data_IF_232350661275
#
_entry.id   IF_232350661275
#
_cell.length_a   1.000
_cell.length_b   1.000
_cell.length_c   1.000
_cell.angle_alpha   90.00
_cell.angle_beta   90.00
_cell.angle_gamma   90.00
#
_symmetry.space_group_name_H-M   'P 1'
#
loop_
_entity.id
_entity.type
_entity.pdbx_description
1 polymer ?
#
# COMPACT_ATOMS: atom_id res chain seq x y z
N UNK A 1 14.03 -13.93 7.88
CA UNK A 1 13.40 -12.77 8.18
C UNK A 1 12.88 -12.36 7.31
N UNK A 2 11.25 -12.46 7.01
CA UNK A 2 10.26 -12.34 6.06
C UNK A 2 10.66 -10.64 5.85
N UNK A 3 10.69 -10.34 4.65
CA UNK A 3 10.58 -8.90 3.93
C UNK A 3 9.10 -8.93 4.18
N UNK A 4 9.00 -7.45 5.17
CA UNK A 4 7.46 -7.09 4.87
C UNK A 4 6.95 -6.87 3.76
N UNK A 5 5.91 -6.97 3.37
CA UNK A 5 5.43 -6.88 2.12
C UNK A 5 4.52 -5.63 2.13
N UNK A 6 5.24 -4.72 1.49
CA UNK A 6 4.98 -3.50 1.68
C UNK A 6 3.65 -3.48 1.16
N UNK A 7 3.54 -4.09 -0.10
CA UNK A 7 2.30 -4.07 -0.63
C UNK A 7 0.81 -4.79 0.06
N UNK A 8 1.00 -5.71 0.80
CA UNK A 8 0.06 -6.64 1.72
C UNK A 8 -0.18 -5.05 2.83
N UNK A 9 1.26 -4.20 3.58
CA UNK A 9 0.80 -3.11 4.37
C UNK A 9 -0.23 -2.25 3.85
N UNK A 10 0.29 -1.85 2.69
CA UNK A 10 -0.57 -0.90 2.15
C UNK A 10 -2.36 -1.12 1.47
N UNK A 11 -2.32 -2.91 1.70
CA UNK A 11 -3.53 -3.28 1.40
C UNK A 11 -3.70 -3.17 -0.68
N UNK A 12 -2.67 -2.87 -0.88
CA UNK A 12 -2.45 -2.55 -2.67
C UNK A 12 -1.83 -4.23 -3.44
N UNK A 13 -2.71 -3.80 -4.77
CA UNK A 13 -1.95 -5.35 -5.26
C UNK A 13 -0.25 -5.24 -5.31
N UNK A 14 0.92 -5.82 -5.98
CA UNK A 14 1.88 -5.47 -6.21
C UNK A 14 1.97 -5.07 -7.68
N UNK A 15 0.87 -4.74 -8.31
CA UNK A 15 0.59 -4.02 -9.91
C UNK A 15 0.14 -2.93 -9.56
N UNK A 16 -0.28 -2.54 -8.62
CA UNK A 16 -0.96 -1.63 -8.19
C UNK A 16 0.35 0.12 -9.05
N UNK A 17 -0.74 1.04 -9.41
CA UNK A 17 -0.05 2.14 -10.02
C UNK A 17 0.28 3.19 -8.68
N UNK A 18 1.39 4.19 -9.24
CA UNK A 18 1.65 5.15 -7.75
C UNK A 18 0.42 6.15 -7.65
N UNK A 19 -1.00 6.14 -8.52
CA UNK A 19 -1.75 6.63 -7.81
C UNK A 19 -3.12 5.70 -7.36
N UNK A 20 -2.28 4.36 -7.09
CA UNK A 20 -3.24 3.75 -6.22
C UNK A 20 -2.65 3.89 -4.85
N UNK A 21 -1.31 3.52 -4.63
CA UNK A 21 -0.75 3.40 -3.54
C UNK A 21 -0.69 4.69 -2.85
N UNK A 22 -0.36 6.04 -3.67
CA UNK A 22 -0.73 7.34 -3.18
C UNK A 22 -1.87 6.97 -2.74
N UNK A 23 -3.12 7.13 -2.87
CA UNK A 23 -4.41 7.01 -2.88
C UNK A 23 -4.51 5.79 -1.12
N UNK A 24 -4.04 4.74 -1.48
CA UNK A 24 -4.24 3.88 -0.29
C UNK A 24 -3.48 4.54 0.87
N UNK A 25 -2.63 4.64 0.72
CA UNK A 25 -1.81 5.39 1.94
C UNK A 25 -2.29 6.67 2.74
N UNK A 26 -3.21 7.26 1.61
CA UNK A 26 -3.90 8.63 2.17
C UNK A 26 -4.90 7.88 3.39
N UNK A 27 -5.54 7.04 2.34
CA UNK A 27 -6.33 6.43 3.44
C UNK A 27 -6.68 5.78 4.44
N UNK A 28 -5.36 5.44 5.02
CA UNK A 28 -4.99 4.28 6.03
C UNK A 28 -4.37 5.54 7.07
N UNK A 29 -3.69 7.13 6.45
CA UNK A 29 -3.41 7.83 7.25
C UNK A 29 -4.18 8.49 8.12
N UNK A 30 -5.86 8.88 7.40
CA UNK A 30 -6.49 9.68 7.71
C UNK A 30 -7.80 8.54 8.85
N UNK A 31 -7.01 7.83 9.11
CA UNK A 31 -7.75 6.23 9.98
C UNK A 31 -7.05 6.84 11.68
#
# INVERSE_FOLDING_TARGET
MSKRDYYEVLGVSREATEQEIKSAYRKMALK
#
